data_IF_347430197222
#
_entry.id   IF_347430197222
#
_cell.length_a   1.000
_cell.length_b   1.000
_cell.length_c   1.000
_cell.angle_alpha   90.00
_cell.angle_beta   90.00
_cell.angle_gamma   90.00
#
_symmetry.space_group_name_H-M   'P 1'
#
loop_
_entity.id
_entity.type
_entity.pdbx_description
1 polymer ?
#
# COMPACT_ATOMS: atom_id res chain seq x y z
N UNK A 1 -1.03 -39.29 -3.40
CA UNK A 1 -0.71 -38.60 -4.68
C UNK A 1 -0.50 -36.78 -4.29
N UNK A 2 0.18 -36.39 -3.62
CA UNK A 2 0.04 -34.94 -3.03
C UNK A 2 -0.36 -33.97 -4.73
N UNK A 3 -1.88 -33.28 -4.46
CA UNK A 3 -2.14 -31.97 -5.85
C UNK A 3 -0.58 -31.22 -5.47
N UNK A 4 -0.16 -30.06 -6.57
CA UNK A 4 1.09 -29.36 -6.93
C UNK A 4 0.10 -28.13 -5.37
N UNK A 5 0.24 -27.63 -4.76
CA UNK A 5 -0.61 -26.32 -4.57
C UNK A 5 -0.73 -25.41 -5.34
N UNK A 6 -1.81 -25.01 -5.75
CA UNK A 6 -2.19 -23.60 -7.02
C UNK A 6 -0.64 -22.59 -7.02
N UNK A 7 -0.76 -21.93 -8.28
CA UNK A 7 0.06 -20.99 -7.99
C UNK A 7 -0.15 -19.68 -7.03
N UNK A 8 0.06 -19.37 -5.88
CA UNK A 8 -0.20 -18.26 -5.10
C UNK A 8 -0.53 -17.22 -5.82
N UNK A 9 -1.85 -16.79 -5.74
CA UNK A 9 -2.37 -15.32 -6.36
C UNK A 9 -1.36 -14.33 -6.31
N UNK A 10 -1.09 -13.73 -7.32
CA UNK A 10 0.25 -12.52 -7.64
C UNK A 10 -0.08 -11.89 -6.58
N UNK A 11 0.84 -11.73 -5.59
CA UNK A 11 1.52 -10.71 -4.40
C UNK A 11 0.33 -9.29 -4.95
N UNK A 12 -0.40 -8.77 -4.19
CA UNK A 12 -1.70 -7.36 -4.54
C UNK A 12 -0.59 -6.59 -5.08
N UNK A 13 -0.54 -6.61 -6.18
CA UNK A 13 0.79 -5.71 -7.25
C UNK A 13 0.97 -4.45 -6.42
N UNK A 14 1.73 -4.47 -5.28
CA UNK A 14 2.50 -3.20 -4.55
C UNK A 14 3.58 -2.48 -5.78
N UNK A 15 3.11 -1.15 -5.31
CA UNK A 15 3.87 -0.41 -6.43
C UNK A 15 5.12 0.04 -6.21
N UNK A 16 5.64 0.10 -7.48
CA UNK A 16 7.56 -0.32 -7.50
C UNK A 16 7.58 1.27 -6.90
N UNK A 17 8.69 1.18 -6.17
CA UNK A 17 9.11 2.62 -5.46
C UNK A 17 9.70 3.90 -6.58
N UNK A 18 10.14 2.82 -7.67
CA UNK A 18 10.54 4.18 -8.99
C UNK A 18 9.10 5.03 -9.42
N UNK A 19 8.30 4.60 -9.53
CA UNK A 19 7.26 5.43 -9.12
C UNK A 19 6.91 6.47 -8.52
N UNK A 20 7.45 6.16 -7.50
CA UNK A 20 7.36 7.43 -6.01
C UNK A 20 7.47 9.28 -6.57
N UNK A 21 6.65 10.01 -6.48
CA UNK A 21 6.85 11.59 -6.92
C UNK A 21 8.21 11.47 -6.54
N UNK A 22 9.14 11.53 -5.71
CA UNK A 22 10.74 12.16 -5.52
C UNK A 22 11.33 11.24 -4.25
N UNK A 23 12.50 11.85 -3.86
CA UNK A 23 12.84 11.02 -2.80
C UNK A 23 12.11 10.80 -1.17
N UNK A 24 11.50 12.24 -0.99
CA UNK A 24 10.78 12.35 0.24
C UNK A 24 8.96 11.77 0.19
N UNK A 25 9.04 10.33 0.07
CA UNK A 25 8.09 10.06 -0.82
C UNK A 25 8.67 8.71 0.53
N UNK A 26 8.90 8.24 1.51
CA UNK A 26 8.79 7.02 2.09
C UNK A 26 8.26 6.25 2.83
N UNK A 27 7.07 6.27 3.10
CA UNK A 27 5.65 5.48 3.13
C UNK A 27 5.03 5.13 2.36
N UNK A 28 4.69 3.79 2.03
CA UNK A 28 3.23 3.18 1.00
C UNK A 28 2.19 2.25 2.09
N UNK A 29 0.82 2.56 1.57
CA UNK A 29 -0.18 1.90 1.71
C UNK A 29 -1.09 1.62 1.23
N UNK A 30 -2.19 0.76 1.45
CA UNK A 30 -3.38 0.19 0.81
C UNK A 30 -4.08 0.60 1.75
N UNK A 31 -5.15 1.31 1.29
CA UNK A 31 -6.79 1.17 1.90
C UNK A 31 -7.63 0.25 1.34
N UNK A 32 -8.09 -0.15 2.38
CA UNK A 32 -9.05 -1.04 2.54
C UNK A 32 -10.01 -1.39 0.93
N UNK A 33 -10.03 -0.53 0.38
CA UNK A 33 -10.90 -0.75 -0.90
C UNK A 33 -9.49 -1.02 -2.28
N UNK A 34 -8.38 -1.11 -1.66
CA UNK A 34 -7.32 -1.71 -2.79
C UNK A 34 -6.62 -0.88 -3.37
N UNK A 35 -6.73 0.46 -3.13
CA UNK A 35 -6.03 2.08 -3.60
C UNK A 35 -4.68 2.23 -2.80
N UNK A 36 -3.32 2.06 -3.60
CA UNK A 36 -2.60 2.52 -2.99
C UNK A 36 -1.82 3.68 -3.00
N UNK A 37 -1.27 3.98 -1.88
CA UNK A 37 -1.11 5.60 -1.95
C UNK A 37 0.82 6.16 -1.36
N UNK A 38 1.08 6.79 -1.79
CA UNK A 38 2.89 7.34 -1.23
C UNK A 38 2.44 7.92 -0.37
N UNK A 39 3.53 8.59 1.02
CA UNK A 39 3.00 9.54 1.78
C UNK A 39 4.84 10.06 1.97
N UNK A 40 4.92 11.04 2.06
CA UNK A 40 5.68 12.29 2.79
C UNK A 40 6.31 11.75 4.26
N UNK A 41 4.92 11.37 5.12
CA UNK A 41 5.24 11.33 6.47
C UNK A 41 4.60 10.22 6.79
N UNK A 42 4.66 9.39 7.93
CA UNK A 42 4.05 7.98 8.39
C UNK A 42 2.76 8.23 8.76
N UNK A 43 1.76 7.76 7.23
CA UNK A 43 -0.18 7.83 7.71
C UNK A 43 -0.20 7.28 9.11
N UNK A 44 -1.67 8.19 9.76
CA UNK A 44 -2.31 7.14 10.36
C UNK A 44 -3.77 6.30 10.12
N UNK A 45 -3.47 5.11 10.60
CA UNK A 45 -4.37 4.35 10.91
C UNK A 45 -5.89 4.79 10.76
N UNK A 46 -6.66 4.97 9.74
CA UNK A 46 -8.08 5.29 9.62
C UNK A 46 -9.00 4.39 9.67
N UNK A 47 -9.62 3.44 10.83
CA UNK A 47 -9.55 1.90 11.02
C UNK A 47 -11.88 2.05 10.73
N UNK A 48 -12.59 3.29 11.47
CA UNK A 48 -13.49 3.65 10.92
C UNK A 48 -13.62 3.89 9.56
N UNK A 49 -12.79 4.56 8.79
CA UNK A 49 -13.41 4.56 7.21
C UNK A 49 -12.03 4.03 6.32
N UNK A 50 -11.46 2.68 6.77
CA UNK A 50 -11.11 1.70 5.86
C UNK A 50 -9.53 2.57 5.48
N UNK A 51 -9.07 3.56 5.46
CA UNK A 51 -7.95 4.26 4.93
C UNK A 51 -6.81 4.68 6.12
N UNK A 52 -5.55 4.60 5.08
CA UNK A 52 -4.29 5.24 5.66
C UNK A 52 -4.74 6.95 5.56
N UNK A 53 -4.45 7.48 6.61
CA UNK A 53 -4.95 9.18 6.77
C UNK A 53 -3.39 9.37 6.68
N UNK A 54 -3.13 10.63 5.89
CA UNK A 54 -2.17 11.57 5.96
C UNK A 54 -2.71 13.01 5.60
N UNK A 55 -2.16 14.36 5.42
CA UNK A 55 -2.09 15.56 5.75
C UNK A 55 -2.01 15.61 3.81
N UNK A 56 -2.96 15.96 3.25
CA UNK A 56 -3.41 15.93 1.59
C UNK A 56 -1.62 15.79 1.13
N UNK A 57 -0.95 17.23 1.26
CA UNK A 57 0.11 17.76 0.65
C UNK A 57 1.15 16.34 1.09
N UNK A 58 1.01 15.61 1.83
CA UNK A 58 1.86 14.21 1.92
C UNK A 58 1.65 12.67 1.29
N UNK A 59 0.27 12.94 0.82
CA UNK A 59 -0.51 12.38 -0.05
C UNK A 59 -0.51 12.13 -1.50
N UNK A 60 0.00 11.10 -2.37
CA UNK A 60 -0.16 10.94 -3.49
C UNK A 60 -0.34 9.62 -3.91
N UNK A 61 -1.75 9.30 -4.67
CA UNK A 61 -2.13 8.66 -5.20
C UNK A 61 -0.72 7.10 -6.25
N UNK A 62 -0.58 6.01 -5.98
CA UNK A 62 0.51 5.22 -6.26
C UNK A 62 -0.24 4.45 -7.05
N UNK A 63 -1.32 3.98 -7.20
CA UNK A 63 -2.25 3.26 -8.35
C UNK A 63 -3.45 2.26 -7.53
N UNK A 64 -3.96 1.64 -8.57
CA UNK A 64 -4.88 0.66 -8.31
C UNK A 64 -4.33 -0.75 -7.83
N UNK A 65 -4.74 -1.52 -6.69
CA UNK A 65 -4.06 -2.90 -6.18
C UNK A 65 -5.77 -3.67 -6.23
N UNK A 66 -5.27 -4.66 -6.07
CA UNK A 66 -6.42 -5.60 -5.00
C UNK A 66 -7.19 -5.35 -3.47
N UNK A 67 -7.71 -5.40 -3.26
CA UNK A 67 -8.60 -4.90 -1.90
C UNK A 67 -7.67 -6.12 -1.03
N UNK A 68 -7.01 -6.08 -0.01
CA UNK A 68 -6.82 -6.63 1.22
C UNK A 68 -7.38 -6.32 1.95
N UNK A 69 -8.05 -7.78 2.89
CA UNK A 69 -7.94 -7.70 4.12
C UNK A 69 -7.50 -7.14 4.81
N UNK A 70 -6.13 -7.15 5.26
CA UNK A 70 -5.06 -6.49 5.74
C UNK A 70 -4.59 -5.39 5.89
N UNK A 71 -5.25 -4.97 5.33
CA UNK A 71 -4.92 -3.53 4.71
C UNK A 71 -3.85 -2.60 5.54
N UNK A 72 -4.96 -2.66 7.31
CA UNK A 72 -4.13 -1.89 8.23
C UNK A 72 -2.50 -2.76 8.26
N UNK A 73 -2.25 -3.33 7.86
CA UNK A 73 -1.11 -3.96 7.96
C UNK A 73 -0.18 -3.18 6.48
N UNK A 74 -0.86 -2.88 5.41
CA UNK A 74 0.17 -2.82 4.24
C UNK A 74 0.98 -1.36 4.34
N UNK A 75 1.00 -0.79 5.28
CA UNK A 75 2.21 -0.07 5.46
C UNK A 75 3.61 -0.20 5.65
N UNK A 76 3.87 0.03 4.54
CA UNK A 76 5.56 -0.38 3.87
C UNK A 76 6.23 0.89 4.11
N UNK A 77 7.89 1.17 4.62
CA UNK A 77 8.53 1.82 4.52
C UNK A 77 9.80 1.45 3.12
N UNK A 78 10.07 2.51 2.76
CA UNK A 78 10.96 2.66 1.29
C UNK A 78 12.03 1.73 1.82
N UNK A 79 12.68 0.82 1.02
CA UNK A 79 13.71 0.57 1.35
C UNK A 79 15.09 0.80 0.89
N UNK A 80 16.06 1.00 2.09
CA UNK A 80 17.30 1.70 1.86
C UNK A 80 18.44 1.16 1.21
#
# INVERSE_FOLDING_TARGET
MQTPPAPLPPHPSTPDWRDAPGPDWNWLAQDADGQWFWYRTEPQLGWAGGIWRSNSRHQHPAGPGTPNPDWANSLQTRPT
#
